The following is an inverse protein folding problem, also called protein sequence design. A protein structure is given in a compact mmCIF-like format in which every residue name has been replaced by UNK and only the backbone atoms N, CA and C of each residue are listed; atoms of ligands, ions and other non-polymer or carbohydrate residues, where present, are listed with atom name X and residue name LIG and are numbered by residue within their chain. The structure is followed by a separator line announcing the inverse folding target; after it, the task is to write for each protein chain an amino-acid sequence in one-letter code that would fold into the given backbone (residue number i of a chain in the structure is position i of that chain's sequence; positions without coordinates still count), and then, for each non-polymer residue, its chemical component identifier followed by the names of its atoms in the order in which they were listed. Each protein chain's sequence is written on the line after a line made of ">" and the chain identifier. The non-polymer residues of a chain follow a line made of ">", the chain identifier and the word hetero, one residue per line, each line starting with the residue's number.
data_IF_194606213137
#
_entry.id   IF_194606213137
#
_cell.length_a   1.000
_cell.length_b   1.000
_cell.length_c   1.000
_cell.angle_alpha   90.00
_cell.angle_beta   90.00
_cell.angle_gamma   90.00
#
_symmetry.space_group_name_H-M   'P 1'
#
loop_
_entity.id
_entity.type
_entity.pdbx_description
1 polymer ?
#
# COMPACT_ATOMS: atom_id res chain seq x y z
N UNK A 1 -21.35 55.75 -8.12
CA UNK A 1 -20.21 54.73 -8.41
C UNK A 1 -20.73 53.38 -8.09
N UNK A 2 -21.83 52.91 -8.18
CA UNK A 2 -22.52 51.37 -7.61
C UNK A 2 -22.97 50.91 -8.76
N UNK A 3 -21.98 50.35 -9.91
CA UNK A 3 -22.48 49.22 -10.81
C UNK A 3 -21.93 48.40 -11.55
N UNK A 4 -20.97 48.21 -10.77
CA UNK A 4 -19.80 46.87 -11.53
C UNK A 4 -19.30 46.21 -11.06
N UNK A 5 -20.40 45.23 -10.07
CA UNK A 5 -19.70 44.40 -9.14
C UNK A 5 -21.05 43.25 -9.51
N UNK A 6 -21.61 43.00 -10.59
CA UNK A 6 -22.79 42.25 -10.46
C UNK A 6 -22.72 40.89 -11.61
N UNK A 7 -21.40 40.94 -12.32
CA UNK A 7 -21.20 40.08 -13.99
C UNK A 7 -20.48 39.70 -13.58
N UNK A 8 -19.56 38.65 -12.78
CA UNK A 8 -18.62 37.92 -12.68
C UNK A 8 -19.17 36.15 -11.66
N UNK A 9 -20.33 35.86 -11.91
CA UNK A 9 -20.17 34.78 -11.13
C UNK A 9 -19.50 33.55 -11.73
N UNK A 10 -18.49 33.46 -11.27
CA UNK A 10 -17.66 32.43 -11.40
C UNK A 10 -18.56 31.21 -11.64
N UNK A 11 -18.72 30.61 -12.98
CA UNK A 11 -18.82 29.61 -13.16
C UNK A 11 -18.09 28.55 -12.80
N UNK A 12 -18.48 28.05 -11.22
CA UNK A 12 -17.70 27.00 -10.49
C UNK A 12 -18.30 25.72 -11.37
N UNK A 13 -17.40 25.13 -12.27
CA UNK A 13 -17.69 24.10 -12.95
C UNK A 13 -18.62 22.79 -11.70
N UNK A 14 -19.52 22.88 -11.88
CA UNK A 14 -20.13 22.24 -10.84
C UNK A 14 -18.96 20.80 -11.00
N UNK A 15 -18.35 20.67 -9.09
CA UNK A 15 -17.86 19.86 -8.66
C UNK A 15 -17.72 18.34 -9.32
N UNK A 16 -16.99 17.80 -9.89
CA UNK A 16 -16.53 16.86 -10.38
C UNK A 16 -15.57 16.01 -9.22
N UNK A 17 -15.52 16.84 -8.27
CA UNK A 17 -14.97 16.49 -7.25
C UNK A 17 -16.46 15.37 -5.99
N UNK A 18 -17.28 16.00 -6.36
CA UNK A 18 -18.27 15.90 -5.36
C UNK A 18 -18.56 13.87 -4.93
N UNK A 19 -18.28 12.76 -6.09
CA UNK A 19 -18.46 11.76 -5.36
C UNK A 19 -17.43 10.95 -5.22
N UNK A 20 -16.07 11.62 -5.49
CA UNK A 20 -14.76 10.99 -4.69
C UNK A 20 -14.76 11.77 -3.18
N UNK A 21 -15.31 12.71 -3.41
CA UNK A 21 -15.09 13.55 -1.94
C UNK A 21 -15.91 12.83 -0.78
N UNK A 22 -17.76 12.78 -1.26
CA UNK A 22 -18.47 12.20 -0.80
C UNK A 22 -18.10 10.23 0.22
N UNK A 23 -17.29 9.44 -1.14
CA UNK A 23 -16.98 8.09 -0.59
C UNK A 23 -15.90 7.88 0.35
N UNK A 24 -15.11 9.37 0.39
CA UNK A 24 -14.19 9.28 1.81
C UNK A 24 -14.83 9.73 2.66
N UNK A 25 -15.97 9.94 2.76
CA UNK A 25 -16.38 11.02 3.87
C UNK A 25 -17.48 9.47 4.72
N UNK A 26 -17.57 8.68 3.66
CA UNK A 26 -18.43 7.77 4.72
C UNK A 26 -18.11 6.82 5.57
N UNK A 27 -18.67 6.74 7.13
CA UNK A 27 -18.15 5.70 7.64
C UNK A 27 -17.95 4.26 7.47
N UNK A 28 -17.03 3.89 8.19
CA UNK A 28 -16.56 2.04 7.62
C UNK A 28 -17.71 1.31 8.08
N UNK A 29 -18.56 1.04 8.82
CA UNK A 29 -20.05 0.55 8.58
C UNK A 29 -20.58 1.08 7.32
N UNK A 30 -20.96 1.69 6.64
CA UNK A 30 -21.79 2.10 6.08
C UNK A 30 -20.84 1.57 4.85
N UNK A 31 -19.82 1.17 4.33
CA UNK A 31 -18.96 0.92 3.40
C UNK A 31 -19.08 -1.06 3.49
N UNK A 32 -19.46 -1.62 4.93
CA UNK A 32 -19.21 -2.62 4.95
C UNK A 32 -20.83 -3.19 4.68
N UNK A 33 -21.10 -4.54 3.46
CA UNK A 33 -22.18 -4.61 3.06
C UNK A 33 -23.07 -4.12 1.95
N UNK A 34 -22.53 -2.61 1.27
CA UNK A 34 -23.24 -2.27 0.35
C UNK A 34 -22.25 -3.14 -0.89
N UNK A 35 -22.84 -3.74 -2.02
CA UNK A 35 -22.77 -4.38 -3.43
C UNK A 35 -21.55 -3.40 -4.07
N UNK A 36 -21.65 -2.54 -4.23
CA UNK A 36 -20.43 -1.37 -5.30
C UNK A 36 -19.09 -1.54 -4.65
N UNK A 37 -18.71 -1.75 -6.21
CA UNK A 37 -17.07 -2.01 -6.16
C UNK A 37 -16.31 -0.78 -5.90
N UNK A 38 -16.82 0.71 -5.66
CA UNK A 38 -16.32 1.61 -5.34
C UNK A 38 -16.06 1.70 -3.35
N UNK A 39 -17.11 1.35 -2.73
CA UNK A 39 -17.14 1.12 -1.84
C UNK A 39 -16.53 -0.07 -0.96
N UNK A 40 -15.88 -0.78 -2.10
CA UNK A 40 -15.69 -1.72 -1.60
C UNK A 40 -13.91 -1.49 -2.25
N UNK A 41 -13.58 -0.62 -2.96
CA UNK A 41 -12.13 0.01 -3.11
C UNK A 41 -11.31 0.68 -2.60
N UNK A 42 -12.49 1.21 -1.37
CA UNK A 42 -12.54 2.46 -0.35
C UNK A 42 -11.68 1.35 0.66
N UNK A 43 -12.61 0.49 1.23
CA UNK A 43 -12.76 -0.25 2.44
C UNK A 43 -11.37 -0.91 2.27
N UNK A 44 -10.52 -2.08 1.33
CA UNK A 44 -9.94 -1.99 1.08
C UNK A 44 -8.17 -1.31 1.30
N UNK A 45 -8.79 0.07 0.53
CA UNK A 45 -7.51 1.21 0.08
C UNK A 45 -7.20 2.04 2.02
N UNK A 46 -8.66 1.94 2.56
CA UNK A 46 -8.43 2.05 4.28
C UNK A 46 -7.53 1.54 5.01
N UNK A 47 -7.80 0.16 4.61
CA UNK A 47 -7.09 -1.53 5.41
C UNK A 47 -5.59 -1.67 4.93
N UNK A 48 -5.46 -1.44 3.65
CA UNK A 48 -3.74 -1.16 3.14
C UNK A 48 -3.23 -0.26 3.88
N UNK A 49 -3.15 0.68 4.80
CA UNK A 49 -2.49 1.94 5.29
C UNK A 49 -1.90 0.87 6.29
N UNK A 50 -2.65 0.64 7.49
CA UNK A 50 -1.79 -0.05 8.73
C UNK A 50 -1.46 -1.49 8.25
N UNK A 51 -1.82 -2.19 7.23
CA UNK A 51 -1.15 -3.33 7.06
C UNK A 51 0.39 -2.73 5.73
N UNK A 52 0.29 -2.02 5.32
CA UNK A 52 1.46 -1.68 4.53
C UNK A 52 2.51 -1.06 6.16
N UNK A 53 2.16 -0.43 6.96
CA UNK A 53 2.84 -0.19 7.51
C UNK A 53 3.77 -1.00 8.40
N UNK A 54 2.80 -2.14 8.92
CA UNK A 54 4.06 -3.64 8.94
C UNK A 54 4.64 -4.19 8.46
N UNK A 55 4.24 -4.16 6.48
CA UNK A 55 5.02 -4.79 5.93
C UNK A 55 6.37 -4.31 5.67
N UNK A 56 6.47 -2.94 5.56
CA UNK A 56 7.17 -2.08 5.57
C UNK A 56 8.12 -2.13 6.83
N UNK A 57 7.88 -1.79 8.31
CA UNK A 57 8.51 -2.32 9.08
C UNK A 57 9.18 -3.73 9.33
N UNK A 58 8.97 -4.44 8.57
CA UNK A 58 9.24 -5.75 8.56
C UNK A 58 10.62 -5.95 7.34
N UNK A 59 10.28 -5.23 6.16
CA UNK A 59 11.12 -4.63 5.10
C UNK A 59 12.39 -4.08 5.48
N UNK A 60 12.33 -3.09 6.61
CA UNK A 60 13.59 -2.39 7.35
C UNK A 60 14.47 -3.60 8.03
N UNK A 61 13.70 -4.04 8.33
CA UNK A 61 14.71 -4.93 9.72
C UNK A 61 16.07 -5.35 8.63
N UNK A 62 15.86 -6.18 7.65
CA UNK A 62 17.12 -6.18 6.47
C UNK A 62 17.73 -5.21 6.04
N UNK A 63 17.36 -4.08 5.45
CA UNK A 63 17.23 -3.16 5.03
C UNK A 63 18.05 -1.90 6.07
N UNK A 64 18.17 -2.01 7.18
CA UNK A 64 18.72 -1.64 8.16
C UNK A 64 20.19 -1.84 8.45
N UNK A 65 20.81 -3.46 8.15
CA UNK A 65 22.06 -3.79 8.28
C UNK A 65 23.25 -3.37 7.71
N UNK A 66 23.81 -2.29 8.22
CA UNK A 66 24.57 -1.46 6.78
C UNK A 66 26.33 -2.64 7.12
N UNK A 67 27.16 -2.64 6.19
CA UNK A 67 28.43 -3.32 6.06
C UNK A 67 29.07 -1.57 6.39
N UNK A 68 30.11 -1.64 7.20
CA UNK A 68 30.66 -0.52 7.59
C UNK A 68 31.39 0.75 6.77
N UNK A 69 31.61 0.27 5.40
CA UNK A 69 32.54 1.26 4.96
C UNK A 69 31.34 1.70 3.52
N UNK A 70 30.19 1.78 3.50
CA UNK A 70 29.70 1.87 2.75
C UNK A 70 28.06 2.66 3.35
N UNK A 71 28.04 3.93 2.54
CA UNK A 71 27.66 5.20 3.52
C UNK A 71 26.35 4.60 3.41
N UNK A 72 25.96 5.07 4.41
CA UNK A 72 24.40 5.30 5.48
C UNK A 72 23.10 5.57 4.55
N UNK A 73 23.26 6.38 3.95
CA UNK A 73 22.56 6.73 3.05
C UNK A 73 22.05 6.46 1.78
N UNK A 74 22.64 5.31 1.63
CA UNK A 74 22.26 4.90 0.13
C UNK A 74 21.25 4.16 0.76
N UNK A 75 20.79 3.15 1.63
CA UNK A 75 19.64 2.43 2.09
C UNK A 75 18.42 3.16 2.45
N UNK A 76 18.77 4.53 2.89
CA UNK A 76 17.70 5.23 2.99
C UNK A 76 16.85 5.44 1.92
N UNK A 77 17.76 5.63 0.37
CA UNK A 77 16.98 5.82 -0.58
C UNK A 77 16.58 4.51 -1.27
N UNK A 78 16.78 3.51 -0.76
CA UNK A 78 16.26 2.14 -1.42
C UNK A 78 14.88 2.22 -0.40
N UNK A 79 14.89 2.49 1.44
CA UNK A 79 13.72 2.20 1.88
C UNK A 79 12.40 3.45 1.34
N UNK A 80 13.15 4.63 0.90
CA UNK A 80 12.43 5.70 0.52
C UNK A 80 11.44 5.35 -1.16
N UNK A 81 12.65 4.50 -2.26
CA UNK A 81 12.12 4.35 -3.24
C UNK A 81 11.29 2.65 -3.04
N UNK A 82 11.18 2.13 -1.85
CA UNK A 82 10.15 1.27 -2.06
C UNK A 82 8.99 1.24 -1.32
N UNK A 83 9.31 2.61 -0.68
CA UNK A 83 7.55 2.75 -0.12
C UNK A 83 7.12 3.88 -1.21
N UNK A 84 7.80 4.29 -1.90
CA UNK A 84 7.01 5.24 -3.27
C UNK A 84 6.57 4.00 -4.40
N UNK A 85 7.55 3.67 -4.52
CA UNK A 85 7.01 2.44 -5.68
C UNK A 85 5.28 1.48 -4.77
N UNK A 86 5.86 0.92 -3.18
CA UNK A 86 4.62 0.72 -2.56
C UNK A 86 2.82 1.51 -2.93
N UNK A 87 3.35 2.83 -2.81
CA UNK A 87 2.44 3.47 -2.61
C UNK A 87 1.50 3.77 -4.06
N UNK A 88 2.53 4.11 -4.56
CA UNK A 88 2.04 3.86 -6.43
C UNK A 88 1.54 2.93 -7.01
N UNK A 89 1.97 1.70 -6.05
CA UNK A 89 0.91 0.13 -6.89
C UNK A 89 -0.68 0.61 -5.68
N UNK A 90 -0.34 -0.10 -4.83
CA UNK A 90 -1.48 0.37 -3.79
C UNK A 90 -2.76 1.27 -4.92
N UNK A 91 -2.25 2.77 -5.14
CA UNK A 91 -3.17 3.74 -5.49
C UNK A 91 -3.38 3.06 -7.73
N UNK A 92 -2.82 2.56 -7.95
CA UNK A 92 -2.90 1.94 -9.42
C UNK A 92 -4.11 0.45 -9.37
N UNK A 93 -3.94 -0.14 -8.29
CA UNK A 93 -4.52 -1.15 -7.80
C UNK A 93 -5.78 -0.58 -7.42
N UNK A 94 -6.04 0.36 -6.73
CA UNK A 94 -7.36 0.82 -6.23
C UNK A 94 -7.87 1.07 -7.35
N UNK A 95 -7.46 2.56 -8.61
CA UNK A 95 -7.80 2.30 -9.65
C UNK A 95 -8.73 1.50 -10.73
N UNK A 96 -8.01 0.63 -10.46
CA UNK A 96 -8.15 -1.09 -11.24
C UNK A 96 -9.17 -1.87 -10.65
N UNK A 97 -9.34 -1.58 -9.68
CA UNK A 97 -10.89 -2.23 -8.23
C UNK A 97 -11.87 -1.62 -8.72
N UNK A 98 -12.10 -0.21 -8.71
CA UNK A 98 -12.61 0.91 -9.10
C UNK A 98 -13.28 0.56 -10.22
N UNK A 99 -12.23 0.40 -11.46
CA UNK A 99 -12.86 0.31 -12.99
C UNK A 99 -13.04 -1.64 -13.27
N UNK A 100 -12.93 -2.25 -12.09
CA UNK A 100 -13.55 -3.50 -11.96
C UNK A 100 -12.03 -4.63 -13.10
N UNK A 101 -11.19 -4.01 -13.01
CA UNK A 101 -10.19 -4.60 -13.89
C UNK A 101 -9.04 -6.00 -13.15
N UNK A 102 -9.56 -5.76 -12.15
CA UNK A 102 -9.48 -6.88 -10.79
C UNK A 102 -10.46 -7.48 -10.16
N UNK A 103 -10.82 -8.78 -9.96
CA UNK A 103 -11.82 -9.03 -9.19
C UNK A 103 -11.63 -8.32 -7.72
N UNK A 104 -13.14 -7.84 -7.12
CA UNK A 104 -13.26 -7.95 -5.96
C UNK A 104 -12.71 -8.42 -4.45
N UNK A 105 -12.51 -9.70 -4.61
CA UNK A 105 -11.79 -10.55 -3.75
C UNK A 105 -10.60 -10.62 -3.40
N UNK A 106 -10.23 -10.37 -4.75
CA UNK A 106 -8.58 -10.64 -5.30
C UNK A 106 -7.90 -8.71 -4.49
N UNK A 107 -8.66 -7.99 -4.59
CA UNK A 107 -8.19 -6.89 -3.85
C UNK A 107 -7.20 -5.86 -4.27
N UNK A 108 -5.88 -5.36 -3.49
CA UNK A 108 -5.04 -4.82 -3.00
C UNK A 108 -4.16 -6.13 -2.67
N UNK A 109 -4.93 -7.41 -1.93
CA UNK A 109 -3.81 -8.17 -1.51
C UNK A 109 -2.84 -8.70 -1.88
N UNK A 110 -2.70 -8.70 -3.63
CA UNK A 110 -1.76 -9.24 -4.19
C UNK A 110 -0.31 -8.17 -3.75
N UNK A 111 -0.52 -6.84 -3.84
CA UNK A 111 -0.07 -5.93 -3.49
C UNK A 111 1.01 -6.40 -2.29
N UNK A 112 0.12 -6.57 -1.30
CA UNK A 112 0.92 -7.27 0.31
C UNK A 112 1.59 -8.42 -0.11
N UNK A 113 1.37 -9.22 -0.49
CA UNK A 113 1.72 -10.46 -0.69
C UNK A 113 2.98 -10.51 -1.72
N UNK A 114 3.39 -9.79 -2.80
CA UNK A 114 4.27 -9.27 -3.57
C UNK A 114 5.55 -8.77 -2.05
N UNK A 115 4.91 -7.91 -1.82
CA UNK A 115 6.12 -7.19 -0.89
C UNK A 115 6.78 -8.27 0.36
N UNK A 116 5.83 -8.95 0.83
CA UNK A 116 5.75 -9.87 1.95
C UNK A 116 6.68 -11.01 0.90
N UNK A 117 6.74 -11.58 0.03
CA UNK A 117 7.71 -12.28 -0.95
C UNK A 117 9.07 -11.40 -1.10
N UNK A 118 9.06 -9.94 -1.38
CA UNK A 118 10.17 -9.75 -1.10
C UNK A 118 11.00 -9.69 -0.23
N UNK A 119 10.42 -9.32 1.11
CA UNK A 119 10.83 -9.42 1.95
C UNK A 119 11.71 -10.91 2.66
N UNK A 120 10.89 -12.01 2.42
CA UNK A 120 11.02 -13.12 3.07
C UNK A 120 12.64 -13.72 1.63
N UNK A 121 12.39 -13.38 0.54
CA UNK A 121 13.73 -12.94 -0.73
C UNK A 121 14.59 -12.74 -0.52
N UNK A 122 14.41 -11.35 0.44
CA UNK A 122 15.92 -10.65 1.04
C UNK A 122 16.38 -11.65 2.39
N UNK A 123 15.34 -11.76 2.83
CA UNK A 123 15.89 -12.89 4.16
C UNK A 123 16.44 -13.66 4.13
N UNK A 124 16.27 -14.79 2.95
CA UNK A 124 17.05 -15.71 2.69
C UNK A 124 18.36 -15.90 1.92
N UNK A 125 18.05 -14.27 1.15
CA UNK A 125 19.85 -14.23 0.55
C UNK A 125 20.71 -13.55 1.10
N UNK A 126 20.09 -13.47 3.09
CA UNK A 126 20.74 -12.73 3.61
C UNK A 126 21.32 -13.57 5.13
N UNK A 127 20.46 -14.38 5.26
CA UNK A 127 20.75 -15.59 5.70
C UNK A 127 20.76 -17.50 5.30
N UNK A 128 21.42 -17.47 5.04
CA UNK A 128 21.11 -18.72 4.67
C UNK A 128 20.05 -19.50 5.69
N UNK A 129 18.93 -19.66 5.59
CA UNK A 129 17.88 -20.11 6.76
C UNK A 129 18.41 -21.22 7.73
N UNK A 130 18.80 -21.18 8.86
CA UNK A 130 18.76 -22.81 9.44
C UNK A 130 17.19 -22.82 9.45
N UNK A 131 16.80 -23.42 8.41
CA UNK A 131 16.22 -24.87 8.71
C UNK A 131 17.06 -26.03 9.11
N UNK A 132 16.20 -25.50 10.75
CA UNK A 132 16.74 -26.37 11.43
C UNK A 132 16.33 -27.67 11.44
N UNK A 133 16.73 -28.69 10.25
CA UNK A 133 16.34 -29.33 10.10
C UNK A 133 16.71 -30.37 11.22
N UNK A 134 14.94 -30.34 12.20
CA UNK A 134 14.87 -31.62 13.30
C UNK A 134 15.20 -33.01 13.16
N UNK A 135 15.91 -33.70 12.36
CA UNK A 135 16.04 -34.94 11.77
C UNK A 135 17.93 -34.98 12.24
N UNK A 136 18.34 -33.83 12.37
CA UNK A 136 19.79 -34.10 12.20
C UNK A 136 20.81 -34.71 13.94
N UNK A 137 19.28 -34.95 14.85
CA UNK A 137 19.65 -35.37 16.24
C UNK A 137 20.29 -36.70 15.99
N UNK A 138 19.35 -37.53 14.97
CA UNK A 138 19.54 -39.12 15.13
C UNK A 138 20.40 -39.76 14.74
N UNK A 139 21.57 -39.06 14.01
CA UNK A 139 22.45 -39.99 13.32
C UNK A 139 23.75 -39.53 14.26
N UNK A 140 23.87 -38.99 15.43
CA UNK A 140 24.79 -39.07 16.18
C UNK A 140 24.93 -39.59 17.72
N UNK A 141 24.00 -40.68 17.64
CA UNK A 141 23.96 -41.79 19.38
C UNK A 141 24.48 -43.14 18.41
#
# INVERSE_FOLDING_TARGET
>A
LAGRYALNRIHVPGVVASTRTKLNMLPFSELLGKGDRRLNAELHWRLSFPISMVILSFLAVPLSHTSPRKGRFGKVAVAILLYVLYANLLGLGKNWLQTGAIPGWMGLWWIHVLFLMLFVGLMIRRGGMPVRNPFRKVVRA
#
